data_IF_556262181824
#
_entry.id   IF_556262181824
#
_cell.length_a   1.000
_cell.length_b   1.000
_cell.length_c   1.000
_cell.angle_alpha   90.00
_cell.angle_beta   90.00
_cell.angle_gamma   90.00
#
_symmetry.space_group_name_H-M   'P 1'
#
loop_
_entity.id
_entity.type
_entity.pdbx_description
1 polymer ?
#
# COMPACT_ATOMS: atom_id res chain seq x y z
N UNK A 1 -38.86 12.23 -6.82
CA UNK A 1 -38.13 10.98 -6.19
C UNK A 1 -37.09 11.23 -6.47
N UNK A 2 -36.57 10.28 -7.98
CA UNK A 2 -35.20 10.12 -8.55
C UNK A 2 -34.67 11.62 -8.63
N UNK A 3 -34.89 12.06 -9.27
CA UNK A 3 -34.28 13.81 -9.35
C UNK A 3 -33.90 14.31 -8.28
N UNK A 4 -34.22 14.29 -7.40
CA UNK A 4 -34.39 14.92 -5.63
C UNK A 4 -33.34 14.08 -5.01
N UNK A 5 -32.94 12.47 -5.18
CA UNK A 5 -32.36 11.54 -4.26
C UNK A 5 -30.62 12.28 -5.22
N UNK A 6 -31.03 12.22 -6.31
CA UNK A 6 -29.38 12.87 -6.72
C UNK A 6 -28.82 13.90 -6.70
N UNK A 7 -29.76 15.23 -6.48
CA UNK A 7 -29.38 15.91 -5.87
C UNK A 7 -29.00 15.94 -4.57
N UNK A 8 -29.73 15.58 -3.88
CA UNK A 8 -29.47 15.27 -2.15
C UNK A 8 -28.04 14.80 -2.02
N UNK A 9 -27.42 13.59 -3.09
CA UNK A 9 -26.54 12.48 -3.13
C UNK A 9 -25.15 13.67 -3.61
N UNK A 10 -25.61 14.51 -4.89
CA UNK A 10 -24.53 15.76 -5.23
C UNK A 10 -24.41 16.29 -4.61
N UNK A 11 -25.35 16.99 -3.20
CA UNK A 11 -25.18 17.87 -2.68
C UNK A 11 -23.63 17.39 -1.22
N UNK A 12 -24.67 16.61 -1.00
CA UNK A 12 -23.60 15.93 0.40
C UNK A 12 -22.12 15.68 -0.66
N UNK A 13 -22.25 14.96 -1.78
CA UNK A 13 -20.52 15.03 -2.07
C UNK A 13 -19.53 16.11 -1.93
N UNK A 14 -20.71 17.54 -2.52
CA UNK A 14 -19.72 18.22 -2.54
C UNK A 14 -19.31 19.09 -1.19
N UNK A 15 -19.73 18.90 -0.51
CA UNK A 15 -19.82 19.42 0.95
C UNK A 15 -18.47 18.82 1.41
N UNK A 16 -18.15 16.97 1.37
CA UNK A 16 -17.34 16.37 1.18
C UNK A 16 -16.22 16.66 0.49
N UNK A 17 -16.22 17.20 -0.51
CA UNK A 17 -15.21 17.53 -1.48
C UNK A 17 -14.81 18.46 -1.53
N UNK A 18 -15.93 19.60 -1.03
CA UNK A 18 -15.03 20.97 -0.58
C UNK A 18 -14.42 21.03 0.41
N UNK A 19 -14.30 20.19 1.50
CA UNK A 19 -13.91 19.76 3.11
C UNK A 19 -12.67 19.35 2.81
N UNK A 20 -12.46 18.35 1.79
CA UNK A 20 -11.19 18.00 1.93
C UNK A 20 -9.95 18.55 0.75
N UNK A 21 -10.83 19.13 0.06
CA UNK A 21 -10.00 20.48 -0.99
C UNK A 21 -9.58 21.18 0.12
N UNK A 22 -10.35 22.10 0.68
CA UNK A 22 -9.64 23.22 1.50
C UNK A 22 -8.87 23.08 2.40
N UNK A 23 -9.28 21.66 3.41
CA UNK A 23 -7.96 21.04 4.15
C UNK A 23 -7.14 21.13 3.58
N UNK A 24 -7.00 20.25 2.46
CA UNK A 24 -5.60 19.99 1.59
C UNK A 24 -4.90 21.44 0.96
N UNK A 25 -5.97 22.52 0.45
CA UNK A 25 -5.10 24.30 0.63
C UNK A 25 -4.72 24.39 1.61
N UNK A 26 -5.12 24.26 2.67
CA UNK A 26 -4.58 24.98 4.15
C UNK A 26 -3.66 24.20 4.81
N UNK A 27 -3.22 22.94 4.02
CA UNK A 27 -1.94 22.12 4.20
C UNK A 27 -0.91 22.99 3.64
N UNK A 28 -0.76 22.76 1.91
CA UNK A 28 -0.10 23.65 1.20
C UNK A 28 0.26 24.88 1.87
N UNK A 29 -0.86 25.74 2.31
CA UNK A 29 -0.52 27.17 2.82
C UNK A 29 0.46 27.12 3.96
N UNK A 30 0.37 26.09 4.74
CA UNK A 30 1.39 26.11 6.67
C UNK A 30 0.20 26.80 7.37
N UNK A 31 -1.02 26.53 7.23
CA UNK A 31 -1.89 27.02 7.83
C UNK A 31 -2.56 25.90 8.74
N UNK A 32 -2.39 24.34 8.09
CA UNK A 32 -2.41 23.38 9.11
C UNK A 32 -1.43 22.50 8.85
N UNK A 33 -1.17 21.28 9.85
CA UNK A 33 -0.30 20.47 9.26
C UNK A 33 -0.55 19.40 9.10
N UNK A 34 0.03 18.58 7.57
CA UNK A 34 -0.53 17.48 6.96
C UNK A 34 -0.44 16.28 7.85
N UNK A 35 -0.94 15.16 7.60
CA UNK A 35 -1.63 13.45 8.07
C UNK A 35 -0.13 12.62 8.10
N UNK A 36 1.15 13.64 7.53
CA UNK A 36 2.71 12.85 7.73
C UNK A 36 3.70 13.82 7.32
N UNK A 37 4.60 13.57 8.10
CA UNK A 37 5.61 14.69 8.27
C UNK A 37 6.45 14.82 6.94
N UNK A 38 6.31 13.81 5.60
CA UNK A 38 7.23 13.85 4.98
C UNK A 38 6.27 14.67 3.90
N UNK A 39 5.09 14.43 3.71
CA UNK A 39 4.06 15.12 2.91
C UNK A 39 3.39 16.49 3.31
N UNK A 40 3.15 17.17 2.00
CA UNK A 40 2.95 18.45 2.17
C UNK A 40 1.22 18.38 2.18
N UNK A 41 0.84 17.42 1.65
CA UNK A 41 -0.63 17.75 1.74
C UNK A 41 -0.95 16.26 1.59
N UNK A 42 -2.48 15.83 2.54
CA UNK A 42 -2.70 14.97 2.79
C UNK A 42 -4.43 14.40 2.88
N UNK A 43 -4.65 16.07 3.19
CA UNK A 43 -6.42 16.32 3.61
C UNK A 43 -6.54 15.13 4.87
N UNK A 44 -7.76 14.62 5.10
CA UNK A 44 -7.58 13.90 6.47
C UNK A 44 -7.53 12.72 6.23
N UNK A 45 -5.92 12.55 5.31
CA UNK A 45 -6.02 11.14 5.22
C UNK A 45 -4.25 11.15 5.99
N UNK A 46 -3.69 9.87 6.02
CA UNK A 46 -2.04 9.56 6.00
C UNK A 46 -1.47 10.13 4.46
N UNK A 47 -1.79 9.48 3.92
CA UNK A 47 -1.25 9.28 2.44
C UNK A 47 -1.96 10.51 1.31
N UNK A 48 -1.22 11.05 0.47
CA UNK A 48 -1.25 12.25 -0.59
C UNK A 48 -2.12 11.21 -1.72
N UNK A 49 -1.26 9.58 -1.92
CA UNK A 49 -2.53 8.66 -3.37
C UNK A 49 -3.91 8.49 -2.84
N UNK A 50 -3.94 8.05 -1.88
CA UNK A 50 -5.50 8.00 -1.39
C UNK A 50 -6.35 9.04 -1.49
N UNK A 51 -5.71 9.98 -0.57
CA UNK A 51 -6.69 11.76 -0.91
C UNK A 51 -6.71 11.87 -2.74
N UNK A 52 -6.21 11.61 -3.06
CA UNK A 52 -6.31 12.48 -4.88
C UNK A 52 -7.03 11.77 -5.42
N UNK A 53 -6.70 10.04 -5.24
CA UNK A 53 -7.65 8.97 -5.75
C UNK A 53 -9.49 9.97 -5.08
N UNK A 54 -9.84 9.24 -3.94
CA UNK A 54 -10.69 10.04 -3.23
C UNK A 54 -11.25 11.55 -4.32
N UNK A 55 -10.22 12.45 -4.71
CA UNK A 55 -10.73 13.87 -5.06
C UNK A 55 -11.23 13.25 -6.56
N UNK A 56 -10.36 12.46 -7.32
CA UNK A 56 -10.73 12.15 -8.45
C UNK A 56 -12.27 11.65 -8.44
N UNK A 57 -12.23 10.87 -7.89
CA UNK A 57 -13.65 9.91 -7.83
C UNK A 57 -15.07 10.92 -7.25
N UNK A 58 -14.21 12.09 -6.49
CA UNK A 58 -15.58 13.10 -6.49
C UNK A 58 -15.73 14.18 -7.29
N UNK A 59 -14.70 14.49 -8.00
CA UNK A 59 -14.13 15.34 -9.05
C UNK A 59 -15.14 14.73 -10.42
N UNK A 60 -14.97 13.15 -10.82
CA UNK A 60 -15.50 12.39 -11.41
C UNK A 60 -17.23 12.30 -11.67
N UNK A 61 -17.95 12.54 -9.80
CA UNK A 61 -19.35 12.91 -10.03
C UNK A 61 -19.26 14.00 -10.26
N UNK A 62 -18.63 15.35 -9.78
CA UNK A 62 -19.72 15.85 -9.94
C UNK A 62 -19.46 16.71 -11.30
N UNK A 63 -18.39 16.25 -12.05
CA UNK A 63 -18.27 16.72 -13.65
C UNK A 63 -19.38 16.40 -14.36
N UNK A 64 -19.38 15.59 -14.27
CA UNK A 64 -20.55 14.25 -15.17
C UNK A 64 -22.13 15.03 -14.77
N UNK A 65 -22.33 14.75 -13.23
CA UNK A 65 -23.59 15.53 -12.92
C UNK A 65 -23.54 17.12 -13.57
N UNK A 66 -22.76 17.96 -13.61
CA UNK A 66 -22.73 19.06 -14.62
C UNK A 66 -23.40 19.41 -15.67
N UNK A 67 -22.30 17.93 -16.36
CA UNK A 67 -22.64 18.03 -17.94
C UNK A 67 -23.83 17.04 -18.23
N UNK A 68 -24.49 16.21 -17.10
CA UNK A 68 -25.80 15.31 -17.48
C UNK A 68 -26.96 16.37 -17.11
N UNK A 69 -26.25 17.20 -16.21
CA UNK A 69 -27.83 18.33 -15.92
C UNK A 69 -27.61 19.47 -17.10
N UNK A 70 -26.70 20.14 -17.71
CA UNK A 70 -26.70 21.49 -18.52
C UNK A 70 -27.80 22.05 -19.01
N UNK A 71 -29.09 21.31 -19.35
CA UNK A 71 -29.88 21.86 -20.20
C UNK A 71 -31.72 21.77 -18.80
N UNK A 72 -30.89 21.26 -17.27
CA UNK A 72 -31.91 21.41 -16.95
C UNK A 72 -32.04 23.19 -16.24
N UNK A 73 -33.47 23.34 -15.63
CA UNK A 73 -33.55 25.22 -15.77
C UNK A 73 -34.53 24.68 -14.10
N UNK A 74 -34.53 24.00 -13.61
CA UNK A 74 -35.29 23.92 -12.17
C UNK A 74 -34.14 24.62 -10.95
N UNK A 75 -34.45 25.75 -10.11
CA UNK A 75 -34.03 26.40 -9.34
C UNK A 75 -33.30 25.68 -8.13
N UNK A 76 -33.59 24.34 -8.03
CA UNK A 76 -33.06 23.68 -6.96
C UNK A 76 -31.77 22.77 -7.71
N UNK A 77 -31.83 22.71 -9.21
CA UNK A 77 -30.82 22.04 -9.90
C UNK A 77 -29.74 22.61 -10.09
N UNK A 78 -30.52 24.24 -10.70
CA UNK A 78 -28.95 25.14 -10.75
C UNK A 78 -28.47 25.52 -9.41
N UNK A 79 -29.14 25.49 -8.49
CA UNK A 79 -28.46 25.81 -7.04
C UNK A 79 -27.14 24.24 -6.57
N UNK A 80 -28.21 23.44 -7.22
CA UNK A 80 -27.23 22.14 -7.33
C UNK A 80 -25.91 22.18 -7.52
N UNK A 81 -26.34 22.93 -9.36
CA UNK A 81 -24.61 22.73 -10.13
C UNK A 81 -23.80 23.78 -9.55
N UNK A 82 -24.64 25.27 -9.15
CA UNK A 82 -23.58 25.99 -8.83
C UNK A 82 -22.66 25.33 -7.75
N UNK A 83 -23.54 24.91 -6.45
CA UNK A 83 -22.14 24.19 -5.70
C UNK A 83 -20.94 23.03 -6.01
N UNK A 84 -21.79 22.04 -7.31
CA UNK A 84 -20.78 21.14 -7.41
C UNK A 84 -19.98 22.08 -8.48
N UNK A 85 -19.94 22.93 -9.80
CA UNK A 85 -18.85 23.95 -10.04
C UNK A 85 -18.15 24.14 -9.20
N UNK A 86 -18.37 24.60 -8.20
CA UNK A 86 -16.95 25.37 -7.29
C UNK A 86 -16.33 24.12 -6.46
N UNK A 87 -16.87 23.17 -5.94
CA UNK A 87 -16.55 21.97 -5.41
C UNK A 87 -15.52 21.12 -6.47
N UNK A 88 -15.72 21.39 -7.75
CA UNK A 88 -14.87 20.59 -9.09
C UNK A 88 -13.87 21.36 -9.17
N UNK A 89 -14.11 23.07 -8.90
CA UNK A 89 -12.68 23.73 -8.73
C UNK A 89 -11.71 23.51 -7.29
N UNK A 90 -12.03 23.36 -6.47
CA UNK A 90 -11.52 22.95 -5.50
C UNK A 90 -11.05 21.78 -5.52
N UNK A 91 -11.63 20.64 -6.20
CA UNK A 91 -10.50 19.81 -6.34
C UNK A 91 -9.54 19.72 -7.25
N UNK A 92 -9.62 20.68 -8.36
CA UNK A 92 -8.86 20.59 -9.86
C UNK A 92 -7.58 21.23 -8.90
N UNK A 93 -7.76 22.00 -8.16
CA UNK A 93 -6.64 22.91 -7.07
C UNK A 93 -5.65 22.07 -6.76
N UNK A 94 -6.59 20.71 -6.58
CA UNK A 94 -5.46 19.92 -5.12
C UNK A 94 -5.02 18.26 -5.72
N UNK A 95 -5.78 18.18 -6.58
CA UNK A 95 -5.57 16.97 -7.40
C UNK A 95 -4.19 17.00 -8.03
N UNK A 96 -3.54 18.29 -8.94
CA UNK A 96 -2.28 18.23 -9.20
C UNK A 96 -0.93 17.95 -8.18
N UNK A 97 -1.33 18.82 -7.07
CA UNK A 97 -0.51 18.62 -5.63
C UNK A 97 -0.52 17.38 -5.13
N UNK A 98 -1.87 16.03 -5.35
CA UNK A 98 -1.67 14.91 -4.80
C UNK A 98 -0.54 13.87 -5.39
N UNK A 99 0.10 14.34 -7.01
CA UNK A 99 1.11 13.33 -7.63
C UNK A 99 0.46 11.95 -7.58
N UNK A 100 -0.76 11.57 -7.39
CA UNK A 100 -0.85 10.30 -7.59
C UNK A 100 -1.94 10.12 -9.42
N UNK A 101 -0.52 9.38 -10.03
CA UNK A 101 -1.42 9.05 -11.11
C UNK A 101 -2.71 8.30 -11.56
N UNK A 102 -2.75 7.20 -10.92
CA UNK A 102 -3.41 6.68 -10.72
C UNK A 102 -5.43 7.23 -10.53
N UNK A 103 -4.94 8.07 -9.87
CA UNK A 103 -6.39 9.04 -9.36
C UNK A 103 -6.88 10.16 -10.74
N UNK A 104 -5.20 10.45 -11.70
CA UNK A 104 -5.47 11.26 -12.89
C UNK A 104 -5.87 10.17 -13.92
N UNK A 105 -5.15 9.04 -14.31
CA UNK A 105 -5.90 7.99 -15.01
C UNK A 105 -7.31 7.60 -14.91
N UNK A 106 -8.35 7.66 -13.65
CA UNK A 106 -8.84 7.32 -13.50
C UNK A 106 -10.42 8.37 -13.65
N UNK A 107 -9.90 10.17 -13.13
CA UNK A 107 -10.72 11.01 -13.99
C UNK A 107 -10.36 11.41 -15.58
N UNK A 108 -9.17 10.99 -15.89
CA UNK A 108 -9.07 10.67 -17.47
C UNK A 108 -10.25 9.82 -18.36
N UNK A 109 -9.84 8.79 -17.77
CA UNK A 109 -10.90 8.17 -18.27
C UNK A 109 -12.36 8.16 -18.42
N UNK A 110 -13.21 8.63 -17.14
CA UNK A 110 -14.23 9.20 -17.39
C UNK A 110 -14.54 10.71 -18.24
N UNK A 111 -13.71 11.86 -18.47
CA UNK A 111 -13.44 12.74 -18.99
C UNK A 111 -13.42 12.25 -20.75
N UNK A 112 -13.08 11.18 -20.67
CA UNK A 112 -13.17 10.51 -22.67
C UNK A 112 -14.17 10.21 -22.92
N UNK A 113 -14.75 9.12 -21.55
CA UNK A 113 -16.15 8.98 -22.07
C UNK A 113 -17.17 9.60 -21.88
N UNK A 114 -17.11 10.56 -21.04
CA UNK A 114 -17.93 11.68 -21.12
C UNK A 114 -18.12 12.99 -22.39
N UNK A 115 -16.32 12.54 -23.74
CA UNK A 115 -16.35 13.19 -24.60
C UNK A 115 -17.03 12.43 -25.49
N UNK A 116 -17.01 11.51 -25.43
CA UNK A 116 -17.32 10.39 -26.25
C UNK A 116 -18.84 10.22 -26.44
N UNK A 117 -19.07 10.07 -25.51
CA UNK A 117 -21.36 10.28 -25.03
C UNK A 117 -21.60 11.37 -25.36
N UNK A 118 -21.36 12.35 -24.53
CA UNK A 118 -22.09 13.56 -25.02
C UNK A 118 -21.90 14.87 -25.82
N UNK A 119 -20.21 14.75 -26.38
CA UNK A 119 -19.96 15.87 -27.07
C UNK A 119 -19.73 15.40 -28.07
N UNK A 120 -19.70 13.89 -28.46
CA UNK A 120 -19.33 13.55 -30.06
C UNK A 120 -17.71 13.13 -30.29
N UNK A 121 -17.11 12.74 -29.49
CA UNK A 121 -15.52 12.66 -29.44
C UNK A 121 -15.42 11.17 -30.83
N UNK A 122 -16.40 10.49 -31.30
CA UNK A 122 -16.14 9.45 -31.96
C UNK A 122 -16.93 10.20 -33.57
N UNK A 123 -17.40 11.30 -33.23
CA UNK A 123 -17.76 11.66 -35.09
C UNK A 123 -16.32 12.51 -35.12
N UNK A 124 -15.47 13.49 -34.48
CA UNK A 124 -14.42 13.96 -34.36
C UNK A 124 -13.66 13.42 -34.76
N UNK A 125 -13.14 12.00 -34.36
CA UNK A 125 -12.11 10.85 -34.20
C UNK A 125 -12.32 10.51 -35.71
N UNK A 126 -13.50 10.48 -36.43
CA UNK A 126 -13.59 9.66 -37.47
C UNK A 126 -13.73 10.35 -38.87
N UNK A 127 -14.18 12.31 -38.30
CA UNK A 127 -13.62 13.22 -39.69
C UNK A 127 -12.28 13.53 -39.44
N UNK A 128 -11.48 13.62 -38.64
CA UNK A 128 -10.39 14.10 -38.02
C UNK A 128 -8.72 12.81 -38.34
N UNK A 129 -9.06 11.74 -38.74
CA UNK A 129 -8.52 10.50 -38.45
C UNK A 129 -6.78 10.75 -38.37
N UNK A 130 -6.04 11.27 -39.14
CA UNK A 130 -4.68 11.66 -39.16
C UNK A 130 -4.05 12.51 -37.54
N UNK A 131 -5.20 13.55 -37.71
CA UNK A 131 -4.58 14.55 -36.10
C UNK A 131 -4.68 13.65 -34.70
N UNK A 132 -5.98 12.71 -34.61
CA UNK A 132 -6.42 11.66 -33.95
C UNK A 132 -5.50 10.72 -33.75
N UNK A 133 -5.02 10.39 -34.79
CA UNK A 133 -3.69 9.58 -34.23
C UNK A 133 -2.47 9.89 -33.93
N UNK A 134 -2.30 11.11 -34.52
CA UNK A 134 -0.87 12.25 -33.91
C UNK A 134 -1.33 12.47 -32.69
N UNK A 135 -2.12 12.74 -31.81
CA UNK A 135 -2.62 12.32 -30.80
C UNK A 135 -3.07 11.86 -29.56
N UNK A 136 -3.09 10.33 -30.17
CA UNK A 136 -2.97 9.41 -29.76
C UNK A 136 -1.18 9.18 -29.20
N UNK A 137 -0.65 8.61 -30.51
CA UNK A 137 0.79 8.47 -30.15
C UNK A 137 1.44 9.62 -29.44
N UNK A 138 0.97 10.70 -28.99
CA UNK A 138 1.52 11.94 -28.40
C UNK A 138 0.98 11.58 -26.80
N UNK A 139 -0.38 10.73 -26.28
CA UNK A 139 -0.59 10.94 -25.30
C UNK A 139 0.28 9.33 -24.63
N UNK A 140 0.30 8.51 -25.47
CA UNK A 140 1.17 7.33 -25.37
C UNK A 140 2.43 7.41 -24.80
N UNK A 141 3.27 8.61 -26.14
CA UNK A 141 4.43 8.63 -25.67
C UNK A 141 4.44 9.56 -24.44
N UNK A 142 3.80 10.36 -23.77
CA UNK A 142 3.74 10.90 -22.78
C UNK A 142 3.41 9.86 -21.40
N UNK A 143 2.86 8.99 -21.75
CA UNK A 143 2.64 7.69 -20.51
C UNK A 143 3.78 6.86 -20.33
N UNK A 144 4.20 6.61 -21.59
CA UNK A 144 5.50 5.82 -21.52
C UNK A 144 6.97 6.69 -20.78
N UNK A 145 6.91 8.12 -21.38
CA UNK A 145 7.71 8.84 -20.31
C UNK A 145 7.52 9.15 -18.87
N UNK A 146 6.07 8.89 -18.48
CA UNK A 146 5.85 8.83 -17.28
C UNK A 146 5.74 7.66 -16.60
N UNK A 147 5.66 6.60 -17.12
CA UNK A 147 6.58 5.48 -16.83
C UNK A 147 8.18 5.25 -16.66
N UNK A 148 8.62 5.59 -17.88
CA UNK A 148 10.15 5.33 -17.18
C UNK A 148 10.63 6.60 -16.46
N UNK A 149 9.97 7.77 -15.85
CA UNK A 149 10.57 8.87 -14.67
C UNK A 149 10.73 7.68 -13.31
N UNK A 150 9.28 6.86 -13.15
CA UNK A 150 9.29 6.14 -11.71
C UNK A 150 9.43 4.68 -12.15
N UNK A 151 10.33 4.45 -13.09
CA UNK A 151 10.88 3.44 -13.47
C UNK A 151 10.46 2.09 -12.10
N UNK A 152 11.42 2.19 -10.97
CA UNK A 152 11.01 1.19 -10.13
C UNK A 152 10.17 0.95 -9.17
N UNK A 153 9.38 2.38 -9.24
CA UNK A 153 8.00 2.22 -8.93
C UNK A 153 7.07 1.73 -9.47
N UNK A 154 6.79 1.48 -10.73
CA UNK A 154 6.46 0.61 -11.58
C UNK A 154 6.82 -0.65 -11.53
N UNK A 155 7.80 -0.91 -11.81
CA UNK A 155 8.14 -2.10 -11.96
C UNK A 155 8.21 -3.27 -10.66
N UNK A 156 8.28 -2.41 -9.36
CA UNK A 156 8.04 -2.49 -7.91
C UNK A 156 6.54 -3.29 -7.70
N UNK A 157 5.33 -1.91 -8.55
CA UNK A 157 4.09 -2.82 -8.68
C UNK A 157 3.88 -4.11 -9.39
N UNK A 158 4.35 -4.55 -10.53
CA UNK A 158 4.12 -5.21 -11.34
C UNK A 158 4.78 -6.71 -10.44
N UNK A 159 6.29 -6.09 -9.73
CA UNK A 159 6.38 -7.65 -9.29
C UNK A 159 5.87 -7.97 -7.95
N UNK A 160 5.02 -6.84 -7.32
CA UNK A 160 3.80 -7.30 -6.41
C UNK A 160 2.91 -7.98 -7.10
N UNK A 161 2.09 -7.34 -7.65
CA UNK A 161 1.47 -8.51 -7.89
C UNK A 161 1.42 -10.18 -8.90
N UNK A 162 2.76 -9.57 -9.44
CA UNK A 162 3.32 -11.42 -9.92
C UNK A 162 3.09 -12.41 -8.21
N UNK A 163 4.02 -11.51 -6.94
CA UNK A 163 3.25 -12.48 -5.97
C UNK A 163 2.08 -12.70 -5.61
N UNK A 164 1.52 -11.32 -5.61
CA UNK A 164 -0.13 -11.96 -5.56
C UNK A 164 -0.50 -12.82 -6.40
N UNK A 165 -0.69 -12.99 -7.69
CA UNK A 165 -1.04 -14.01 -8.64
C UNK A 165 -0.55 -15.30 -8.49
N UNK A 166 1.26 -15.83 -7.94
CA UNK A 166 1.59 -17.05 -7.21
C UNK A 166 0.83 -17.13 -6.43
N UNK A 167 0.34 -16.57 -5.18
CA UNK A 167 -0.02 -16.68 -3.75
C UNK A 167 -1.61 -17.18 -4.62
N UNK A 168 -2.52 -16.41 -5.73
CA UNK A 168 -3.53 -17.13 -6.20
C UNK A 168 -3.33 -18.55 -6.28
N UNK A 169 -2.59 -18.34 -7.53
CA UNK A 169 -2.26 -20.21 -7.56
C UNK A 169 -2.04 -21.04 -7.19
N UNK A 170 -1.49 -20.88 -5.75
CA UNK A 170 -1.21 -21.30 -4.83
C UNK A 170 -2.94 -22.36 -3.56
N UNK A 171 -3.88 -21.50 -3.64
CA UNK A 171 -5.01 -21.47 -3.21
C UNK A 171 -6.10 -20.80 -3.83
N UNK A 172 -6.90 -21.53 -5.16
CA UNK A 172 -7.07 -20.50 -5.91
C UNK A 172 -8.91 -20.52 -5.94
N UNK A 173 -9.40 -21.31 -5.16
CA UNK A 173 -10.81 -21.69 -5.00
C UNK A 173 -11.34 -20.54 -3.63
N UNK A 174 -10.67 -21.36 -2.57
CA UNK A 174 -10.84 -20.61 -1.33
C UNK A 174 -10.06 -19.30 -0.42
N UNK A 175 -9.12 -19.18 -1.59
CA UNK A 175 -7.98 -17.90 -1.09
C UNK A 175 -7.40 -18.50 0.01
N UNK A 176 -6.97 -17.67 0.92
CA UNK A 176 -6.11 -17.57 2.11
C UNK A 176 -6.78 -16.70 3.49
N UNK A 177 -7.51 -16.56 3.52
CA UNK A 177 -8.37 -16.00 4.56
C UNK A 177 -8.66 -14.56 4.64
N UNK A 178 -9.59 -14.02 5.21
CA UNK A 178 -9.34 -12.33 5.55
C UNK A 178 -8.47 -11.82 6.50
N UNK A 179 -7.70 -10.56 5.70
CA UNK A 179 -6.53 -9.87 6.31
C UNK A 179 -5.22 -10.58 5.65
N UNK A 180 -5.30 -11.44 5.32
CA UNK A 180 -4.10 -12.59 5.35
C UNK A 180 -3.23 -12.20 4.08
N UNK A 181 -3.66 -11.10 3.11
CA UNK A 181 -2.59 -10.42 1.76
C UNK A 181 -1.46 -10.09 2.46
N UNK A 182 -0.97 -9.60 3.20
CA UNK A 182 0.25 -9.49 3.46
C UNK A 182 1.35 -10.16 3.62
N UNK A 183 1.05 -11.02 5.03
CA UNK A 183 1.46 -12.07 5.04
C UNK A 183 2.00 -13.20 4.22
N UNK A 184 0.68 -13.75 3.52
CA UNK A 184 0.96 -14.64 2.33
C UNK A 184 1.71 -14.08 1.29
N UNK A 185 1.45 -12.90 0.94
CA UNK A 185 2.47 -12.21 0.18
C UNK A 185 3.99 -11.98 0.67
N UNK A 186 4.68 -11.92 1.81
CA UNK A 186 5.72 -11.99 2.30
C UNK A 186 6.36 -13.78 2.37
N UNK A 187 5.58 -14.20 2.60
CA UNK A 187 5.58 -15.66 2.15
C UNK A 187 6.14 -16.51 0.75
N UNK A 188 5.11 -16.02 -0.32
CA UNK A 188 4.99 -16.63 -1.33
C UNK A 188 6.71 -15.71 -2.28
N UNK A 189 6.70 -14.39 -1.42
CA UNK A 189 7.77 -13.80 -1.52
C UNK A 189 9.39 -14.24 -1.61
N UNK A 190 9.54 -14.59 -0.61
CA UNK A 190 10.53 -15.83 0.39
C UNK A 190 10.49 -17.14 -0.43
N UNK A 191 9.65 -17.35 -0.57
CA UNK A 191 9.45 -18.93 -1.55
C UNK A 191 10.31 -18.71 -2.71
N UNK A 192 9.62 -17.14 -3.51
CA UNK A 192 9.97 -16.62 -4.64
C UNK A 192 11.02 -16.87 -4.85
N UNK A 193 12.40 -16.49 -4.25
CA UNK A 193 13.84 -16.07 -4.07
C UNK A 193 14.63 -16.89 -3.43
N UNK A 194 13.99 -17.64 -2.59
CA UNK A 194 14.33 -19.18 -2.32
C UNK A 194 14.77 -20.08 -3.17
N UNK A 195 13.69 -20.36 -4.43
CA UNK A 195 13.93 -21.42 -5.85
C UNK A 195 14.94 -21.22 -6.28
N UNK A 196 15.63 -20.30 -6.76
CA UNK A 196 16.94 -19.64 -7.16
C UNK A 196 17.22 -18.15 -7.54
N UNK A 197 17.90 -17.79 -8.31
CA UNK A 197 18.71 -16.22 -8.15
C UNK A 197 17.97 -15.77 -8.66
N UNK A 198 17.84 -14.37 -8.87
CA UNK A 198 16.65 -13.38 -9.73
C UNK A 198 17.43 -12.18 -10.05
N UNK A 199 17.24 -11.48 -11.22
CA UNK A 199 18.29 -10.74 -11.87
C UNK A 199 18.11 -9.67 -11.12
N UNK A 200 18.97 -8.38 -10.71
CA UNK A 200 19.36 -7.46 -9.35
C UNK A 200 17.99 -6.53 -9.82
N UNK A 201 17.57 -5.97 -10.72
CA UNK A 201 16.74 -5.39 -11.34
C UNK A 201 15.29 -5.76 -10.08
N UNK A 202 14.80 -6.89 -10.21
CA UNK A 202 14.13 -7.49 -9.31
C UNK A 202 14.21 -7.57 -7.73
N UNK A 203 15.29 -7.87 -7.46
CA UNK A 203 16.31 -8.14 -6.38
C UNK A 203 15.81 -6.10 -5.91
N UNK A 204 16.27 -5.39 -6.94
CA UNK A 204 16.21 -4.16 -5.86
C UNK A 204 14.87 -3.74 -5.33
N UNK A 205 13.84 -4.00 -6.33
CA UNK A 205 12.51 -3.20 -5.86
C UNK A 205 11.80 -4.71 -5.22
N UNK A 206 12.20 -5.53 -4.69
CA UNK A 206 11.81 -6.69 -4.20
C UNK A 206 11.33 -5.81 -2.31
N UNK A 207 9.84 -5.75 -2.03
CA UNK A 207 10.03 -5.00 -0.46
C UNK A 207 8.72 -5.86 0.37
N UNK A 208 9.05 -4.85 1.11
CA UNK A 208 7.54 -5.33 2.03
C UNK A 208 6.46 -4.48 2.12
N UNK A 209 5.50 -4.89 1.35
CA UNK A 209 4.45 -3.91 1.37
C UNK A 209 3.42 -3.38 2.45
N UNK A 210 3.38 -2.29 2.82
CA UNK A 210 2.36 -2.28 3.83
C UNK A 210 0.60 -2.32 3.46
N UNK A 211 0.08 -2.32 2.04
CA UNK A 211 -1.57 -2.42 1.65
C UNK A 211 -0.85 -3.16 0.27
N UNK A 212 -2.26 -4.34 -0.32
CA UNK A 212 -2.61 -4.51 -1.61
C UNK A 212 -2.77 -3.19 -2.26
N UNK A 213 -1.84 -3.14 -3.34
CA UNK A 213 -2.15 -2.18 -4.01
C UNK A 213 -2.66 -2.52 -5.59
N UNK A 214 -3.74 -3.26 -5.60
CA UNK A 214 -4.88 -3.71 -6.36
C UNK A 214 -6.08 -4.61 -5.70
N UNK A 215 -7.13 -4.33 -5.32
CA UNK A 215 -8.03 -4.53 -4.54
C UNK A 215 -9.04 -5.93 -5.45
N UNK A 216 -8.45 -6.08 -6.43
CA UNK A 216 -8.87 -7.12 -7.08
C UNK A 216 -8.18 -8.48 -6.92
N UNK A 217 -6.94 -8.00 -7.04
CA UNK A 217 -5.68 -9.18 -6.34
C UNK A 217 -6.24 -9.48 -4.91
N UNK A 218 -6.14 -8.62 -3.97
CA UNK A 218 -6.38 -8.70 -2.96
C UNK A 218 -7.69 -9.90 -2.53
N UNK A 219 -8.60 -9.63 -3.05
CA UNK A 219 -10.17 -10.26 -3.16
C UNK A 219 -9.83 -11.79 -3.45
N UNK A 220 -9.14 -12.06 -5.11
CA UNK A 220 -8.11 -12.84 -4.73
C UNK A 220 -7.36 -13.76 -4.05
N UNK A 221 -6.34 -13.32 -3.81
CA UNK A 221 -5.44 -13.65 -2.75
C UNK A 221 -6.31 -14.31 -1.13
N UNK A 222 -7.28 -13.55 -0.95
CA UNK A 222 -8.04 -13.77 0.27
C UNK A 222 -9.59 -14.45 0.59
N UNK A 223 -9.64 -14.24 -1.08
CA UNK A 223 -11.52 -15.33 -1.15
C UNK A 223 -11.18 -16.40 -2.41
N UNK A 224 -10.23 -16.56 -3.09
CA UNK A 224 -10.12 -17.47 -4.03
C UNK A 224 -10.61 -16.22 -5.77
N UNK A 225 -9.94 -16.83 -6.93
CA UNK A 225 -10.66 -16.70 -7.83
C UNK A 225 -12.12 -16.19 -8.02
N UNK A 226 -12.85 -17.79 -7.26
CA UNK A 226 -14.31 -17.14 -7.99
C UNK A 226 -15.10 -16.00 -6.67
N UNK A 227 -14.38 -15.63 -5.52
CA UNK A 227 -15.00 -14.61 -4.89
C UNK A 227 -14.27 -12.98 -6.14
N UNK A 228 -12.63 -13.43 -6.21
CA UNK A 228 -11.88 -11.95 -7.33
C UNK A 228 -13.33 -11.93 -8.87
N UNK A 229 -13.43 -13.00 -9.48
CA UNK A 229 -14.67 -12.61 -10.88
C UNK A 229 -16.17 -12.48 -10.73
N UNK A 230 -16.33 -13.24 -9.69
CA UNK A 230 -18.07 -12.35 -8.81
C UNK A 230 -18.28 -11.23 -8.25
N UNK A 231 -16.89 -10.36 -7.57
CA UNK A 231 -16.55 -9.47 -7.48
C UNK A 231 -16.77 -8.40 -8.54
N UNK A 232 -15.85 -8.64 -9.70
CA UNK A 232 -15.64 -7.62 -10.80
C UNK A 232 -17.00 -7.89 -11.74
N UNK A 233 -17.59 -9.17 -11.47
CA UNK A 233 -19.01 -9.07 -12.46
C UNK A 233 -19.84 -8.18 -11.48
N UNK A 234 -20.25 -8.18 -10.46
CA UNK A 234 -20.72 -7.33 -9.56
C UNK A 234 -20.60 -5.77 -9.78
N UNK A 235 -19.48 -5.32 -10.13
CA UNK A 235 -19.03 -3.95 -10.47
C UNK A 235 -19.81 -3.57 -11.58
N UNK A 236 -19.36 -4.52 -12.81
CA UNK A 236 -19.56 -4.67 -14.28
C UNK A 236 -21.21 -4.06 -14.30
N UNK A 237 -22.09 -5.03 -13.31
CA UNK A 237 -23.47 -5.24 -13.66
C UNK A 237 -23.66 -3.48 -12.88
N UNK A 238 -22.98 -3.17 -11.83
CA UNK A 238 -23.53 -2.22 -11.64
C UNK A 238 -23.63 -1.00 -12.07
N UNK A 239 -21.85 -0.97 -13.10
CA UNK A 239 -21.89 0.03 -13.49
C UNK A 239 -22.99 0.18 -14.80
N UNK A 240 -22.92 -0.79 -15.65
CA UNK A 240 -24.15 -0.64 -16.68
C UNK A 240 -24.96 -0.03 -16.40
N UNK A 241 -25.85 -0.77 -14.90
CA UNK A 241 -27.42 0.26 -14.51
C UNK A 241 -27.01 1.29 -14.41
N UNK A 242 -25.86 1.93 -13.85
CA UNK A 242 -25.86 3.61 -13.46
C UNK A 242 -25.49 4.21 -14.94
N UNK A 243 -24.39 3.64 -15.56
CA UNK A 243 -24.48 4.59 -17.07
C UNK A 243 -25.75 4.76 -17.57
N UNK A 244 -26.93 3.67 -17.70
CA UNK A 244 -27.88 3.55 -18.23
C UNK A 244 -28.89 4.24 -18.19
N UNK A 245 -28.73 4.51 -16.29
CA UNK A 245 -29.77 5.44 -16.05
C UNK A 245 -28.94 7.02 -15.71
N UNK A 246 -27.95 7.55 -16.78
CA UNK A 246 -27.15 8.45 -16.30
C UNK A 246 -26.99 8.69 -15.42
N UNK A 247 -26.51 8.00 -14.25
CA UNK A 247 -26.39 8.69 -13.29
C UNK A 247 -24.97 9.06 -12.51
N UNK A 248 -24.94 10.20 -12.10
CA UNK A 248 -23.28 10.61 -12.21
C UNK A 248 -22.47 9.47 -11.15
N UNK A 249 -22.61 8.78 -10.46
CA UNK A 249 -22.48 7.71 -9.74
C UNK A 249 -21.86 6.60 -10.20
N UNK A 250 -22.26 6.15 -11.70
CA UNK A 250 -21.77 5.33 -12.41
C UNK A 250 -20.61 6.28 -12.63
N UNK A 251 -19.75 7.04 -13.33
CA UNK A 251 -19.06 7.96 -13.34
C UNK A 251 -17.78 7.85 -12.09
N UNK A 252 -18.38 8.48 -11.14
CA UNK A 252 -17.49 8.15 -9.69
C UNK A 252 -16.94 6.91 -9.47
N UNK A 253 -18.16 5.48 -9.65
CA UNK A 253 -17.54 4.28 -9.91
C UNK A 253 -16.45 3.67 -10.88
N UNK A 254 -16.59 4.44 -11.78
CA UNK A 254 -16.05 4.49 -13.13
C UNK A 254 -14.42 4.29 -12.25
N UNK A 255 -14.17 5.90 -12.12
CA UNK A 255 -12.74 6.28 -11.61
C UNK A 255 -12.59 5.74 -9.93
N UNK A 256 -13.52 4.93 -9.42
CA UNK A 256 -12.78 4.04 -8.11
C UNK A 256 -12.64 3.00 -9.01
N UNK A 257 -13.06 2.13 -10.24
CA UNK A 257 -12.65 0.86 -10.31
C UNK A 257 -11.35 1.05 -11.06
N UNK A 258 -11.00 1.91 -11.67
CA UNK A 258 -9.19 2.04 -11.95
C UNK A 258 -8.61 2.37 -10.88
N UNK A 259 -9.13 3.19 -10.16
CA UNK A 259 -8.30 3.98 -9.14
C UNK A 259 -7.94 2.67 -7.68
N UNK A 260 -8.97 1.78 -7.62
CA UNK A 260 -8.64 0.35 -7.02
C UNK A 260 -7.60 -0.29 -7.38
N UNK A 261 -7.94 -0.09 -8.95
CA UNK A 261 -6.57 -0.98 -9.65
C UNK A 261 -5.39 -1.50 -9.14
N UNK A 262 -5.17 0.32 -9.01
CA UNK A 262 -3.39 0.79 -8.98
C UNK A 262 -3.19 1.07 -7.64
N UNK A 263 -4.31 1.08 -6.43
CA UNK A 263 -4.14 1.46 -5.43
C UNK A 263 -4.82 1.09 -4.03
N UNK A 264 -5.22 1.28 -2.89
CA UNK A 264 -5.77 0.26 -1.65
C UNK A 264 -7.18 1.47 -1.37
N UNK A 265 -8.23 2.06 -1.92
CA UNK A 265 -9.01 2.90 -1.57
C UNK A 265 -10.13 2.38 -0.32
N UNK A 266 -10.00 1.48 -0.17
CA UNK A 266 -11.04 0.16 0.59
C UNK A 266 -10.46 0.16 2.14
N UNK A 267 -8.90 0.28 2.28
CA UNK A 267 -8.03 0.00 3.18
C UNK A 267 -7.47 1.72 3.96
N UNK A 268 -8.06 2.29 3.31
CA UNK A 268 -7.56 4.36 3.93
C UNK A 268 -8.62 4.28 5.03
N UNK A 269 -10.28 3.59 5.23
CA UNK A 269 -10.69 3.93 6.50
C UNK A 269 -10.59 3.08 7.56
N UNK A 270 -9.67 3.72 8.41
CA UNK A 270 -9.49 3.19 9.82
C UNK A 270 -10.42 4.27 11.07
N UNK A 271 -10.75 3.65 11.74
CA UNK A 271 -11.36 4.20 12.88
C UNK A 271 -10.31 4.06 13.59
N UNK A 272 -9.46 4.84 15.01
CA UNK A 272 -8.40 4.12 16.02
C UNK A 272 -9.31 4.20 17.48
N UNK A 273 -9.52 3.01 17.52
CA UNK A 273 -9.89 2.50 18.86
C UNK A 273 -9.39 2.95 20.07
N UNK A 274 -10.31 2.90 21.32
CA UNK A 274 -9.44 3.59 22.46
C UNK A 274 -8.46 2.37 22.80
N UNK A 275 -8.67 1.22 22.30
CA UNK A 275 -7.37 0.30 23.14
C UNK A 275 -5.91 0.89 22.16
N UNK A 276 -6.25 1.18 20.71
CA UNK A 276 -5.05 1.69 19.89
C UNK A 276 -4.66 2.87 20.17
N UNK A 277 -5.45 3.79 20.93
CA UNK A 277 -5.00 4.98 21.46
C UNK A 277 -4.02 4.66 22.60
N UNK A 278 -4.35 3.73 23.61
CA UNK A 278 -3.88 2.74 24.67
C UNK A 278 -2.68 2.53 24.22
N UNK A 279 -2.90 1.53 23.42
CA UNK A 279 -0.97 1.24 23.00
C UNK A 279 -0.11 2.12 22.51
N UNK A 280 -1.01 3.10 21.85
CA UNK A 280 0.51 3.61 21.16
C UNK A 280 0.61 4.96 22.06
N UNK A 281 -0.25 5.32 23.15
CA UNK A 281 0.21 5.86 24.22
C UNK A 281 1.65 4.92 24.79
N UNK A 282 1.17 3.63 25.43
CA UNK A 282 2.39 3.16 26.33
C UNK A 282 3.84 2.54 25.49
N UNK A 283 3.80 3.04 24.18
CA UNK A 283 5.16 3.12 23.51
C UNK A 283 6.28 3.86 24.27
N UNK A 284 5.27 4.83 24.73
CA UNK A 284 6.69 5.72 25.01
C UNK A 284 7.30 5.17 26.31
N UNK A 285 6.74 3.69 27.24
CA UNK A 285 7.63 3.06 28.05
C UNK A 285 8.79 2.01 27.59
N UNK A 286 8.20 1.69 26.45
CA UNK A 286 9.40 0.78 25.83
C UNK A 286 10.65 1.61 25.45
N UNK A 287 10.63 3.12 25.38
CA UNK A 287 11.76 3.76 24.97
C UNK A 287 12.80 3.95 26.73
N UNK A 288 12.13 3.53 27.56
CA UNK A 288 12.25 3.72 29.29
C UNK A 288 13.11 2.41 29.45
N UNK A 289 13.24 1.18 28.56
CA UNK A 289 13.55 -0.47 28.88
C UNK A 289 12.25 -0.81 29.88
N UNK A 290 11.02 0.04 30.02
CA UNK A 290 9.93 -0.61 31.02
C UNK A 290 9.22 -1.34 30.33
N UNK A 291 9.98 -2.66 30.19
CA UNK A 291 8.81 -3.94 29.11
C UNK A 291 8.16 -4.35 30.31
N UNK A 292 8.65 -4.89 31.57
CA UNK A 292 7.59 -5.41 32.37
C UNK A 292 6.00 -4.60 32.37
N UNK A 293 6.41 -3.59 32.28
CA UNK A 293 4.90 -2.69 32.67
C UNK A 293 4.15 -2.91 30.96
N UNK A 294 5.06 -2.91 30.04
CA UNK A 294 4.54 -3.05 28.57
C UNK A 294 3.74 -4.39 28.67
N UNK A 295 4.30 -5.11 28.95
CA UNK A 295 3.90 -6.43 28.53
C UNK A 295 2.51 -6.81 29.17
N UNK A 296 2.66 -6.20 30.63
CA UNK A 296 1.19 -5.99 31.28
C UNK A 296 -0.23 -5.10 30.82
N UNK A 297 0.71 -4.27 30.29
CA UNK A 297 -1.03 -3.22 29.34
C UNK A 297 -0.92 -4.21 27.59
N UNK A 298 -0.31 -4.95 27.26
CA UNK A 298 -0.47 -5.34 26.40
C UNK A 298 -1.08 -6.60 26.08
N UNK A 299 -1.25 -7.21 27.54
CA UNK A 299 -1.87 -8.79 27.77
C UNK A 299 -3.38 -8.18 27.70
N UNK A 300 -3.61 -6.81 28.63
CA UNK A 300 -4.88 -6.54 28.71
C UNK A 300 -5.44 -6.62 27.05
N UNK A 301 -4.49 -5.86 25.95
CA UNK A 301 -5.09 -5.37 24.97
C UNK A 301 -5.36 -6.54 24.14
N UNK A 302 -4.60 -7.49 23.94
CA UNK A 302 -4.46 -8.68 23.19
C UNK A 302 -5.36 -8.98 22.18
N UNK A 303 -6.59 -8.93 23.45
CA UNK A 303 -7.50 -9.69 22.48
C UNK A 303 -8.21 -8.94 21.55
N UNK A 304 -8.60 -7.32 21.96
CA UNK A 304 -9.00 -6.30 21.19
C UNK A 304 -8.17 -6.13 20.08
N UNK A 305 -6.69 -6.09 20.05
CA UNK A 305 -5.93 -5.93 18.88
C UNK A 305 -5.41 -7.08 17.88
N UNK A 306 -5.89 -7.79 18.29
CA UNK A 306 -5.18 -9.20 17.87
C UNK A 306 -5.09 -9.17 16.65
N UNK A 307 -5.56 -8.27 15.76
CA UNK A 307 -5.59 -8.29 13.95
C UNK A 307 -4.72 -7.28 13.90
N UNK A 308 -4.07 -6.43 14.84
CA UNK A 308 -3.31 -5.44 14.22
C UNK A 308 -1.68 -5.77 14.33
N UNK A 309 -1.44 -5.66 13.01
CA UNK A 309 0.04 -6.65 12.93
C UNK A 309 1.09 -5.69 13.65
N UNK A 310 1.12 -4.39 13.94
CA UNK A 310 1.40 -3.41 13.87
C UNK A 310 1.56 -3.46 15.72
N UNK A 311 0.74 -3.75 16.20
CA UNK A 311 0.85 -4.33 18.07
C UNK A 311 1.22 -5.62 18.54
N UNK A 312 0.98 -6.68 17.63
CA UNK A 312 1.75 -7.91 17.29
C UNK A 312 3.34 -8.14 17.95
N UNK A 313 3.47 -7.02 16.87
CA UNK A 313 5.09 -6.81 16.42
C UNK A 313 5.69 -6.25 17.67
N UNK A 314 5.32 -5.23 18.30
CA UNK A 314 5.31 -4.68 19.59
C UNK A 314 5.29 -5.01 21.07
N UNK A 315 4.33 -6.06 20.41
CA UNK A 315 3.94 -6.76 21.74
C UNK A 315 5.29 -8.49 22.00
N UNK A 316 5.60 -8.91 20.62
CA UNK A 316 6.05 -9.61 20.52
C UNK A 316 7.41 -9.48 21.04
N UNK A 317 7.55 -8.23 20.55
CA UNK A 317 9.02 -7.62 20.92
C UNK A 317 9.77 -7.03 22.39
N UNK A 318 8.67 -6.74 23.00
CA UNK A 318 8.38 -6.56 24.45
C UNK A 318 8.57 -7.43 25.16
N UNK A 319 8.12 -8.70 24.78
CA UNK A 319 8.28 -10.46 25.30
C UNK A 319 9.74 -10.78 24.91
N UNK A 320 10.05 -10.54 24.00
CA UNK A 320 11.18 -11.04 23.55
C UNK A 320 12.18 -9.94 24.49
N UNK A 321 12.34 -8.56 24.96
CA UNK A 321 13.01 -8.34 25.53
C UNK A 321 13.07 -9.18 27.19
N UNK A 322 11.99 -8.98 27.72
CA UNK A 322 12.01 -9.78 29.33
C UNK A 322 12.37 -11.45 29.24
N UNK A 323 13.28 -11.56 28.01
CA UNK A 323 13.49 -13.05 27.31
C UNK A 323 12.27 -14.65 27.77
N UNK A 324 10.72 -13.88 27.19
CA UNK A 324 9.69 -14.17 27.34
C UNK A 324 9.86 -14.60 25.73
N UNK A 325 11.02 -15.96 25.27
CA UNK A 325 11.17 -16.00 24.02
C UNK A 325 9.71 -17.47 23.67
N UNK A 326 9.83 -17.52 24.45
CA UNK A 326 8.29 -18.95 23.66
C UNK A 326 7.16 -18.16 23.67
N UNK A 327 6.50 -17.28 24.51
CA UNK A 327 5.68 -16.58 24.04
C UNK A 327 5.33 -15.13 22.77
N UNK A 328 6.76 -14.86 23.14
CA UNK A 328 7.23 -14.04 21.98
C UNK A 328 6.88 -14.23 20.38
N UNK A 329 6.98 -15.75 20.25
CA UNK A 329 7.53 -16.54 19.60
C UNK A 329 5.73 -16.40 18.57
N UNK A 330 4.74 -17.23 19.86
CA UNK A 330 3.62 -17.23 18.89
C UNK A 330 2.58 -16.07 19.26
N UNK A 331 3.29 -14.88 19.49
CA UNK A 331 2.34 -13.48 19.14
C UNK A 331 2.89 -13.03 17.92
N UNK A 332 4.55 -13.61 17.76
CA UNK A 332 5.16 -13.06 16.63
C UNK A 332 4.85 -13.45 15.14
N UNK A 333 4.86 -15.32 15.31
CA UNK A 333 3.76 -15.74 14.19
C UNK A 333 2.67 -15.40 14.01
N UNK A 334 2.09 -14.79 14.84
CA UNK A 334 0.47 -14.56 14.55
C UNK A 334 0.56 -13.30 13.71
N UNK A 335 1.39 -12.12 13.82
CA UNK A 335 1.85 -11.52 13.10
C UNK A 335 2.22 -11.33 11.71
N UNK A 336 2.83 -12.33 11.75
CA UNK A 336 4.03 -12.70 10.50
C UNK A 336 2.89 -13.39 9.13
N UNK A 337 1.88 -13.69 9.70
CA UNK A 337 0.69 -14.42 8.93
C UNK A 337 -0.13 -13.04 8.20
N UNK A 338 -0.24 -11.84 8.90
CA UNK A 338 -0.65 -11.05 8.34
C UNK A 338 -0.04 -9.46 8.51
N UNK A 339 1.58 -9.73 7.88
CA UNK A 339 2.52 -8.72 7.66
C UNK A 339 3.36 -9.37 6.88
N UNK A 340 4.09 -8.51 5.66
CA UNK A 340 5.30 -8.89 5.13
C UNK A 340 6.00 -8.60 5.27
N UNK A 341 6.49 -7.55 7.06
CA UNK A 341 7.62 -7.42 7.27
C UNK A 341 8.53 -8.11 7.67
N UNK A 342 9.99 -8.69 7.73
CA UNK A 342 10.73 -9.59 7.84
C UNK A 342 11.26 -9.25 9.48
N UNK A 343 10.89 -8.25 10.01
CA UNK A 343 11.51 -7.95 11.51
C UNK A 343 10.76 -9.20 12.21
N UNK A 344 9.66 -9.73 12.05
CA UNK A 344 8.63 -10.50 12.99
C UNK A 344 9.53 -11.90 13.20
N UNK A 345 10.35 -12.32 11.46
CA UNK A 345 11.23 -13.64 11.83
C UNK A 345 12.72 -13.51 11.77
N UNK A 346 13.42 -12.16 12.05
CA UNK A 346 13.99 -11.76 12.39
C UNK A 346 14.15 -11.20 14.39
N UNK A 347 13.11 -11.19 14.66
CA UNK A 347 13.00 -11.28 16.08
C UNK A 347 12.52 -12.64 16.51
N UNK A 348 12.03 -13.78 15.72
CA UNK A 348 11.74 -15.40 16.27
C UNK A 348 13.07 -15.87 15.89
N UNK A 349 14.00 -15.74 15.04
CA UNK A 349 15.30 -16.16 14.95
C UNK A 349 16.19 -15.62 16.37
N UNK A 350 16.08 -14.33 16.80
CA UNK A 350 16.86 -13.80 17.86
C UNK A 350 16.28 -14.67 19.23
N UNK A 351 14.92 -14.70 19.02
CA UNK A 351 14.05 -15.64 20.31
C UNK A 351 14.73 -17.35 20.35
N UNK A 352 15.07 -17.87 18.60
CA UNK A 352 15.48 -19.09 18.88
C UNK A 352 17.07 -19.35 19.40
N UNK A 353 17.77 -18.14 19.07
CA UNK A 353 19.25 -18.07 19.69
C UNK A 353 19.33 -17.89 20.95
N UNK A 354 18.42 -17.46 21.77
CA UNK A 354 18.30 -17.46 23.27
C UNK A 354 17.97 -18.38 23.73
N UNK A 355 17.23 -19.35 23.39
CA UNK A 355 16.54 -20.84 23.50
C UNK A 355 17.94 -22.15 23.13
N UNK A 356 18.83 -21.53 22.48
CA UNK A 356 20.26 -22.43 21.65
C UNK A 356 19.80 -23.33 21.11
N UNK A 357 18.47 -23.15 20.29
CA UNK A 357 17.97 -23.65 19.17
C UNK A 357 18.23 -22.79 18.06
N UNK A 358 19.68 -23.15 17.21
CA UNK A 358 20.10 -22.46 16.45
C UNK A 358 19.92 -22.99 14.64
N UNK A 359 19.22 -24.01 14.84
CA UNK A 359 18.66 -24.40 13.20
C UNK A 359 17.63 -24.02 13.04
N UNK A 360 16.42 -24.13 14.07
CA UNK A 360 15.48 -23.17 14.43
C UNK A 360 15.53 -20.81 13.49
N UNK A 361 16.66 -20.66 14.51
CA UNK A 361 17.15 -19.06 14.19
C UNK A 361 17.51 -19.30 12.84
N UNK A 362 18.40 -19.97 12.16
CA UNK A 362 19.17 -20.34 10.60
C UNK A 362 17.75 -20.04 9.68
N UNK A 363 16.72 -20.81 10.10
CA UNK A 363 15.75 -20.75 9.04
C UNK A 363 14.83 -19.24 9.36
N UNK A 364 14.53 -19.00 10.66
CA UNK A 364 14.25 -17.42 10.41
C UNK A 364 14.64 -16.27 9.55
N UNK A 365 15.39 -16.38 9.67
CA UNK A 365 17.05 -15.62 9.40
C UNK A 365 17.13 -15.85 7.33
N UNK A 366 17.22 -16.63 7.66
CA UNK A 366 16.80 -16.66 6.16
C UNK A 366 15.70 -16.66 5.13
N UNK A 367 14.56 -17.09 6.05
CA UNK A 367 13.34 -16.58 5.65
C UNK A 367 13.13 -14.87 5.57
N UNK A 368 13.72 -14.72 6.58
CA UNK A 368 13.79 -12.81 6.60
C UNK A 368 14.17 -12.45 5.25
N UNK A 369 15.49 -12.73 4.69
CA UNK A 369 15.98 -12.43 4.35
C UNK A 369 15.37 -12.96 2.96
N UNK A 370 14.80 -13.96 2.42
CA UNK A 370 14.42 -14.09 1.27
C UNK A 370 12.90 -12.94 1.07
N UNK A 371 12.05 -12.76 1.99
CA UNK A 371 11.14 -11.91 2.29
C UNK A 371 11.78 -10.53 1.66
N UNK A 372 12.51 -10.01 2.07
CA UNK A 372 13.30 -8.64 1.26
C UNK A 372 14.70 -8.81 1.11
N UNK A 373 15.07 -9.52 0.04
CA UNK A 373 16.51 -9.64 -0.21
C UNK A 373 17.41 -8.80 -0.03
N UNK A 374 17.26 -7.29 -0.53
CA UNK A 374 18.15 -6.07 -0.11
C UNK A 374 18.53 -5.65 1.03
N UNK A 375 17.56 -6.73 2.45
CA UNK A 375 18.29 -5.84 3.70
C UNK A 375 19.49 -6.75 3.97
N UNK A 376 20.21 -5.90 4.82
CA UNK A 376 21.95 -6.58 5.30
C UNK A 376 21.17 -7.06 6.57
N UNK A 377 20.34 -6.87 7.32
CA UNK A 377 20.58 -7.04 8.73
C UNK A 377 19.88 -8.32 9.17
N UNK A 378 18.95 -9.62 7.91
CA UNK A 378 19.35 -10.42 8.45
C UNK A 378 20.47 -11.50 8.29
N UNK A 379 21.54 -11.43 7.17
CA UNK A 379 22.70 -11.74 6.98
C UNK A 379 23.49 -11.63 7.81
N UNK A 380 23.57 -10.16 8.78
CA UNK A 380 24.54 -10.31 9.77
C UNK A 380 23.63 -10.79 10.95
N UNK A 381 22.44 -10.80 11.17
CA UNK A 381 22.17 -11.98 12.44
C UNK A 381 22.94 -13.50 12.22
N UNK A 382 22.52 -13.63 10.80
CA UNK A 382 23.22 -15.28 10.18
C UNK A 382 25.03 -14.84 10.49
N UNK A 383 25.70 -14.27 9.76
CA UNK A 383 27.06 -13.91 10.12
C UNK A 383 27.29 -14.08 12.13
N UNK A 384 26.70 -13.00 12.80
CA UNK A 384 27.08 -13.44 14.31
C UNK A 384 26.37 -14.19 14.96
N UNK A 385 25.46 -15.22 14.61
CA UNK A 385 24.81 -16.02 15.36
C UNK A 385 25.96 -17.82 14.84
N UNK A 386 26.70 -17.80 13.71
CA UNK A 386 27.32 -18.72 13.04
C UNK A 386 28.88 -18.11 13.47
N UNK A 387 29.21 -16.85 13.83
CA UNK A 387 30.84 -16.68 14.89
C UNK A 387 30.18 -17.29 16.35
N UNK A 388 28.93 -17.13 17.00
CA UNK A 388 28.60 -17.31 17.97
C UNK A 388 28.98 -18.90 18.17
N UNK A 389 28.38 -19.78 17.39
CA UNK A 389 28.22 -21.45 17.18
C UNK A 389 29.77 -21.89 17.02
N UNK A 390 31.14 -21.01 16.37
CA UNK A 390 32.29 -21.78 16.28
C UNK A 390 32.03 -22.25 14.84
N UNK A 391 31.32 -21.63 13.71
CA UNK A 391 31.47 -21.86 12.12
C UNK A 391 31.83 -20.56 11.39
N UNK A 392 33.01 -20.81 11.75
CA UNK A 392 33.77 -19.89 11.05
C UNK A 392 33.26 -19.44 9.15
N UNK A 393 33.50 -20.98 8.47
CA UNK A 393 33.02 -21.14 6.60
C UNK A 393 31.66 -20.71 6.12
N UNK A 394 30.81 -20.85 7.37
CA UNK A 394 29.21 -19.68 7.20
C UNK A 394 29.39 -18.27 7.62
N UNK A 395 30.23 -18.35 9.11
CA UNK A 395 30.34 -16.93 9.17
C UNK A 395 30.76 -15.85 8.23
N UNK A 396 32.49 -16.52 7.47
CA UNK A 396 32.49 -15.65 6.55
C UNK A 396 31.80 -15.66 5.23
N UNK A 397 31.23 -16.74 5.26
CA UNK A 397 30.12 -16.89 3.82
C UNK A 397 28.78 -15.67 3.57
N UNK A 398 28.47 -15.61 5.06
CA UNK A 398 27.38 -14.79 4.97
C UNK A 398 27.95 -12.95 5.02
N UNK A 399 29.00 -13.47 5.64
CA UNK A 399 29.53 -11.75 5.82
C UNK A 399 30.06 -11.27 4.45
N UNK A 400 30.79 -11.62 3.66
CA UNK A 400 31.02 -11.94 2.26
C UNK A 400 30.10 -11.36 1.43
N UNK A 401 28.64 -12.04 1.59
CA UNK A 401 27.25 -11.93 0.84
C UNK A 401 27.04 -10.30 1.25
N UNK A 402 26.82 -10.17 2.55
CA UNK A 402 26.80 -8.63 3.37
C UNK A 402 27.42 -7.66 2.41
N UNK A 403 29.09 -8.00 2.30
CA UNK A 403 30.15 -7.28 1.75
C UNK A 403 29.61 -6.81 0.28
N UNK A 404 29.63 -7.95 -0.69
CA UNK A 404 28.81 -7.83 -2.30
C UNK A 404 27.53 -6.99 -2.91
N UNK A 405 26.35 -6.61 -1.14
CA UNK A 405 25.32 -6.18 -1.46
C UNK A 405 25.55 -4.78 -1.73
N UNK A 406 24.99 -4.12 -2.31
CA UNK A 406 24.97 -2.19 -2.62
C UNK A 406 24.49 -2.09 -1.57
N UNK A 407 25.23 -0.87 -1.00
CA UNK A 407 24.63 -0.32 0.60
C UNK A 407 24.82 1.77 -0.32
N UNK A 408 22.92 2.04 0.59
CA UNK A 408 23.38 3.69 0.12
C UNK A 408 23.99 4.71 1.26
N UNK A 409 24.90 5.33 0.43
CA UNK A 409 26.13 5.97 1.25
C UNK A 409 24.70 6.56 2.11
N UNK A 410 23.80 7.30 1.95
CA UNK A 410 22.74 8.22 2.66
C UNK A 410 22.26 7.61 4.25
N UNK A 411 22.47 6.30 3.85
CA UNK A 411 22.03 5.62 4.90
C UNK A 411 22.85 5.29 6.27
N UNK A 412 22.85 5.80 6.78
CA UNK A 412 24.36 5.49 8.26
C UNK A 412 23.66 4.08 9.01
N UNK A 413 22.88 3.47 8.92
CA UNK A 413 22.44 2.44 9.59
C UNK A 413 23.01 1.14 8.28
N UNK A 414 23.17 1.21 7.20
CA UNK A 414 23.25 0.43 6.09
C UNK A 414 24.79 0.44 6.00
N UNK A 415 25.64 1.55 6.73
CA UNK A 415 27.43 1.72 6.49
C UNK A 415 27.30 0.80 7.75
N UNK A 416 26.71 0.92 9.01
CA UNK A 416 27.34 0.55 9.82
C UNK A 416 27.29 -0.78 10.04
N UNK A 417 25.99 -1.54 8.98
CA UNK A 417 26.03 -3.16 9.31
C UNK A 417 26.82 -3.53 8.06
N UNK A 418 27.16 -2.79 7.24
CA UNK A 418 28.40 -3.15 6.35
C UNK A 418 29.61 -3.01 6.73
N UNK A 419 30.19 -2.36 7.86
CA UNK A 419 31.16 -1.98 8.16
C UNK A 419 31.42 -3.20 9.62
N UNK A 420 30.05 -3.69 9.92
CA UNK A 420 30.15 -5.21 11.19
C UNK A 420 30.71 -6.13 10.29
N UNK A 421 30.46 -6.45 9.14
CA UNK A 421 30.10 -7.48 8.38
C UNK A 421 31.93 -7.51 8.14
N UNK A 422 32.31 -6.32 8.01
CA UNK A 422 33.78 -5.63 7.25
C UNK A 422 34.85 -6.19 8.40
N UNK A 423 34.61 -5.84 9.73
CA UNK A 423 35.41 -5.86 10.44
C UNK A 423 35.24 -7.46 10.78
N UNK A 424 33.94 -8.33 10.99
CA UNK A 424 34.36 -9.50 11.17
C UNK A 424 34.92 -10.45 10.31
N UNK A 425 34.55 -9.87 8.98
CA UNK A 425 35.19 -11.03 7.90
C UNK A 425 37.11 -10.82 7.75
N UNK A 426 37.31 -9.54 8.37
CA UNK A 426 38.71 -9.14 8.58
C UNK A 426 39.37 -10.16 9.36
N UNK A 427 38.67 -9.75 10.76
CA UNK A 427 39.07 -10.95 12.15
C UNK A 427 39.25 -12.18 11.59
N UNK A 428 38.13 -12.80 11.18
CA UNK A 428 38.46 -14.17 10.75
C UNK A 428 38.60 -14.45 9.93
N UNK A 429 39.78 -13.79 9.02
CA UNK A 429 40.71 -14.11 7.98
C UNK A 429 42.18 -14.44 8.66
N UNK A 430 42.53 -13.26 9.24
CA UNK A 430 43.72 -13.74 10.27
C UNK A 430 43.97 -14.59 11.31
N UNK A 431 43.00 -15.27 12.12
CA UNK A 431 43.00 -16.33 12.53
C UNK A 431 42.44 -17.32 11.90
#
# INVERSE_FOLDING_TARGET
MKKTFNIILVLLISVIASYESILGLLQILGVRASGHVQFAMTGSFENPGPFGGWISIFLSILVSYLIISRGEKYRCVRFCQIVAAVSAVLCMLVLPASMSRAAWLGFGIVCLILAYTEYGLHKWVTENRKLAAIVAISVVTLLVGIFCIKWDSAIGRLHIWHMELRAICDNPLTGSGPNAILGVYGRTQAEYFAEKERCEMIVRVAGCPEYAFNEYLRIGVEYGVVAMIATILILIILLIVLIRKKSPLGYGLISLSVFAFFSYPLSVFHIESEAESVWKSTRYLSSYELYDEVVQEYDNLYNTLSDNYRFLYDYGYALHKLGQYQKSNEVLEKGSRISSDPMFYNIMGKNYEGMMQYDKAEKCYIHAHYMVPSRLYPLILLMEMHVKTDNKAKALYYGNLVLKMPVNSKLSTMQKLHERARSCVDTLNVF
#
